data_IF_868241214747
#
_entry.id   IF_868241214747
#
_cell.length_a   1.000
_cell.length_b   1.000
_cell.length_c   1.000
_cell.angle_alpha   90.00
_cell.angle_beta   90.00
_cell.angle_gamma   90.00
#
_symmetry.space_group_name_H-M   'P 1'
#
loop_
_entity.id
_entity.type
_entity.pdbx_description
1 polymer ?
#
# COMPACT_ATOMS: atom_id res chain seq x y z
N UNK A 1 2.25 -13.10 21.80
CA UNK A 1 0.55 -12.65 21.64
C UNK A 1 0.54 -11.23 20.61
N UNK A 2 0.12 -11.07 19.20
CA UNK A 2 -0.46 -10.17 19.04
C UNK A 2 -1.38 -9.47 18.78
N UNK A 3 -1.96 -9.11 20.01
CA UNK A 3 -3.15 -8.46 19.48
C UNK A 3 -3.27 -7.36 18.36
N UNK A 4 -2.48 -6.41 18.29
CA UNK A 4 -2.40 -5.80 17.44
C UNK A 4 -3.03 -6.52 15.86
N UNK A 5 -2.31 -7.49 16.08
CA UNK A 5 -2.65 -8.15 14.50
C UNK A 5 -4.34 -8.79 14.97
N UNK A 6 -4.58 -9.03 15.94
CA UNK A 6 -5.86 -10.13 15.90
C UNK A 6 -7.04 -8.52 15.39
N UNK A 7 -6.92 -7.77 16.65
CA UNK A 7 -7.42 -5.89 15.91
C UNK A 7 -7.94 -5.89 14.68
N UNK A 8 -7.00 -5.78 13.67
CA UNK A 8 -7.08 -5.53 12.26
C UNK A 8 -7.36 -6.75 11.76
N UNK A 9 -7.46 -7.73 11.87
CA UNK A 9 -8.00 -8.75 11.19
C UNK A 9 -9.37 -9.03 11.41
N UNK A 10 -9.92 -8.07 12.52
CA UNK A 10 -11.42 -8.60 12.82
C UNK A 10 -11.96 -7.11 12.06
N UNK A 11 -11.23 -5.86 11.97
CA UNK A 11 -11.56 -4.78 10.91
C UNK A 11 -11.75 -4.87 9.64
N UNK A 12 -11.01 -5.64 9.32
CA UNK A 12 -10.84 -6.38 7.54
C UNK A 12 -12.44 -7.00 7.78
N UNK A 13 -12.52 -8.00 8.78
CA UNK A 13 -13.94 -8.25 8.44
C UNK A 13 -15.39 -8.23 8.83
N UNK A 14 -15.36 -7.40 10.12
CA UNK A 14 -16.14 -6.18 10.02
C UNK A 14 -16.45 -5.36 8.88
N UNK A 15 -15.45 -5.11 8.15
CA UNK A 15 -15.83 -3.79 7.00
C UNK A 15 -16.31 -4.25 5.50
N UNK A 16 -15.89 -6.19 6.01
CA UNK A 16 -16.07 -6.73 4.45
C UNK A 16 -17.90 -7.38 5.06
N UNK A 17 -18.55 -7.25 6.13
CA UNK A 17 -20.07 -7.30 6.31
C UNK A 17 -19.82 -8.86 6.88
N UNK A 18 -18.42 -9.16 7.26
CA UNK A 18 -18.57 -10.32 7.98
C UNK A 18 -18.96 -10.56 9.48
N UNK A 19 -20.04 -11.17 10.11
CA UNK A 19 -20.06 -11.02 11.54
C UNK A 19 -19.39 -11.53 12.40
N UNK A 20 -18.81 -10.70 13.46
CA UNK A 20 -17.49 -10.94 14.35
C UNK A 20 -17.89 -10.68 15.60
N UNK A 21 -19.35 -10.57 15.99
CA UNK A 21 -19.53 -10.46 17.58
C UNK A 21 -18.53 -10.64 18.37
N UNK A 22 -19.19 -12.49 18.36
CA UNK A 22 -18.40 -13.77 19.27
C UNK A 22 -16.72 -13.25 19.90
N UNK A 23 -16.32 -13.20 18.51
CA UNK A 23 -14.81 -13.07 18.36
C UNK A 23 -14.43 -11.84 19.30
N UNK A 24 -15.09 -10.50 18.30
CA UNK A 24 -14.58 -9.55 19.26
C UNK A 24 -14.78 -9.08 20.98
N UNK A 25 -15.47 -9.96 21.47
CA UNK A 25 -15.99 -10.17 22.34
C UNK A 25 -14.87 -11.21 23.56
N UNK A 26 -14.49 -12.24 22.35
CA UNK A 26 -13.19 -12.95 23.47
C UNK A 26 -11.91 -11.84 23.30
N UNK A 27 -12.05 -10.62 22.06
CA UNK A 27 -10.32 -10.05 22.27
C UNK A 27 -10.41 -8.92 23.28
N UNK A 28 -11.55 -8.66 23.64
CA UNK A 28 -11.85 -7.57 24.31
C UNK A 28 -11.59 -8.15 25.84
N UNK A 29 -11.65 -9.38 25.94
CA UNK A 29 -11.51 -10.04 27.23
C UNK A 29 -10.15 -10.38 27.35
N UNK A 30 -9.38 -10.81 25.98
CA UNK A 30 -8.43 -11.24 25.98
C UNK A 30 -7.31 -10.00 26.39
N UNK A 31 -8.06 -8.61 26.10
CA UNK A 31 -6.85 -7.14 26.12
C UNK A 31 -6.94 -6.93 27.45
N UNK A 32 -8.45 -7.24 28.33
CA UNK A 32 -8.63 -6.95 30.00
C UNK A 32 -7.11 -8.02 30.61
N UNK A 33 -7.19 -9.19 30.42
CA UNK A 33 -6.82 -9.93 30.71
C UNK A 33 -5.12 -9.81 30.65
N UNK A 34 -4.99 -9.61 29.29
CA UNK A 34 -3.54 -8.82 29.07
C UNK A 34 -3.07 -7.54 29.73
N UNK A 35 -4.09 -6.55 30.11
CA UNK A 35 -3.88 -5.40 30.82
C UNK A 35 -3.71 -5.74 32.24
N UNK A 36 -4.35 -6.88 33.00
CA UNK A 36 -3.88 -7.45 34.11
C UNK A 36 -2.86 -7.66 34.56
N UNK A 37 -1.91 -8.44 33.76
CA UNK A 37 -0.42 -9.52 33.79
C UNK A 37 -1.00 -10.85 33.66
N UNK A 38 -2.31 -11.08 33.33
CA UNK A 38 -2.51 -12.57 33.28
C UNK A 38 -2.24 -12.95 31.74
N UNK A 39 -1.21 -13.37 31.37
CA UNK A 39 -0.40 -13.86 30.03
C UNK A 39 -1.64 -15.27 29.38
N UNK A 40 -1.41 -16.11 30.96
CA UNK A 40 -2.10 -17.20 30.36
C UNK A 40 -3.46 -17.34 29.74
N UNK A 41 -4.09 -16.68 30.30
CA UNK A 41 -5.44 -16.39 30.12
C UNK A 41 -6.08 -15.48 28.76
N UNK A 42 -5.21 -14.39 29.18
CA UNK A 42 -5.37 -13.81 27.48
C UNK A 42 -5.22 -14.28 26.39
N UNK A 43 -3.99 -15.58 26.59
CA UNK A 43 -3.56 -16.18 25.36
C UNK A 43 -4.84 -16.89 25.21
N UNK A 44 -5.73 -17.76 26.19
CA UNK A 44 -6.87 -18.60 25.84
C UNK A 44 -7.35 -17.84 24.81
N UNK A 45 -8.12 -17.06 25.51
CA UNK A 45 -8.94 -15.99 25.07
C UNK A 45 -8.74 -15.35 23.77
N UNK A 46 -7.26 -15.10 23.15
CA UNK A 46 -6.71 -15.06 21.95
C UNK A 46 -7.05 -15.98 20.90
N UNK A 47 -6.80 -17.12 21.64
CA UNK A 47 -6.58 -18.13 20.93
C UNK A 47 -8.27 -18.02 20.13
N UNK A 48 -9.00 -18.44 21.43
CA UNK A 48 -10.73 -18.65 20.92
C UNK A 48 -11.04 -17.55 20.22
N UNK A 49 -10.46 -16.08 20.26
CA UNK A 49 -10.98 -14.69 19.52
C UNK A 49 -10.79 -15.31 17.67
N UNK A 50 -9.69 -16.13 17.68
CA UNK A 50 -9.21 -16.12 15.98
C UNK A 50 -9.90 -17.69 15.74
N UNK A 51 -10.61 -18.74 16.67
CA UNK A 51 -11.21 -19.57 16.28
C UNK A 51 -12.59 -19.38 15.63
N UNK A 52 -13.31 -17.96 16.71
CA UNK A 52 -14.67 -17.40 16.77
C UNK A 52 -14.29 -17.01 14.84
N UNK A 53 -12.96 -16.27 15.08
CA UNK A 53 -13.50 -15.41 13.42
C UNK A 53 -13.00 -16.20 12.14
N UNK A 54 -12.55 -17.39 12.81
CA UNK A 54 -12.50 -18.54 11.34
C UNK A 54 -13.73 -18.80 11.00
N UNK A 55 -14.21 -19.75 12.23
CA UNK A 55 -15.90 -20.21 12.12
C UNK A 55 -16.48 -18.84 11.53
N UNK A 56 -16.72 -17.94 11.55
CA UNK A 56 -17.64 -16.84 10.93
C UNK A 56 -16.84 -16.14 9.53
N UNK A 57 -15.98 -16.40 9.03
CA UNK A 57 -15.29 -16.75 7.61
C UNK A 57 -15.56 -17.60 6.88
N UNK A 58 -15.73 -18.78 7.53
CA UNK A 58 -16.08 -19.89 7.15
C UNK A 58 -17.80 -20.28 6.64
N UNK A 59 -18.74 -19.39 7.80
CA UNK A 59 -20.05 -19.32 7.55
C UNK A 59 -20.27 -18.47 6.39
N UNK A 60 -19.68 -16.94 6.31
CA UNK A 60 -19.83 -16.36 4.78
C UNK A 60 -19.80 -16.81 3.88
N UNK A 61 -19.01 -18.14 3.74
CA UNK A 61 -18.86 -18.35 2.31
C UNK A 61 -20.13 -19.43 2.05
N UNK A 62 -20.29 -19.53 -0.24
CA UNK A 62 -21.48 -19.74 -0.06
C UNK A 62 -21.49 -21.09 0.06
N UNK A 63 -22.32 -22.21 0.37
CA UNK A 63 -22.53 -23.31 -0.03
C UNK A 63 -23.45 -23.91 -1.02
N UNK A 64 -23.03 -24.91 -2.15
CA UNK A 64 -23.67 -25.33 -3.63
C UNK A 64 -23.18 -26.71 -3.23
N UNK A 65 -24.32 -27.48 -3.36
CA UNK A 65 -24.11 -28.71 -3.48
C UNK A 65 -23.26 -29.43 -2.78
N UNK A 66 -22.77 -29.13 -1.39
CA UNK A 66 -22.14 -29.69 -0.43
C UNK A 66 -20.53 -29.11 -0.17
N UNK A 67 -20.36 -28.36 -1.45
CA UNK A 67 -18.97 -27.53 -2.02
C UNK A 67 -18.89 -25.68 -0.95
N UNK A 68 -17.80 -25.44 -0.56
CA UNK A 68 -17.62 -24.08 0.31
C UNK A 68 -17.15 -23.32 -0.97
N UNK A 69 -17.64 -22.46 -1.01
CA UNK A 69 -16.99 -21.14 -2.46
C UNK A 69 -16.96 -20.24 -1.68
N UNK A 70 -15.69 -19.55 -1.70
CA UNK A 70 -15.35 -18.02 -1.64
C UNK A 70 -16.73 -16.97 -2.00
N UNK A 71 -17.29 -16.52 -0.85
CA UNK A 71 -18.46 -15.38 -1.71
C UNK A 71 -17.70 -13.83 -1.29
N UNK A 72 -18.31 -12.62 -2.13
CA UNK A 72 -17.74 -11.88 -2.31
C UNK A 72 -17.62 -11.40 -0.85
N UNK A 73 -17.83 -11.50 0.26
CA UNK A 73 -17.56 -10.79 1.38
C UNK A 73 -16.34 -11.68 1.91
N UNK A 74 -16.08 -12.70 1.88
CA UNK A 74 -14.96 -13.05 2.25
C UNK A 74 -13.42 -13.34 1.13
N UNK A 75 -14.00 -12.38 -0.10
CA UNK A 75 -12.86 -12.41 -0.98
C UNK A 75 -12.09 -10.67 -0.16
N UNK A 76 -13.05 -9.88 -0.41
CA UNK A 76 -13.28 -8.16 0.29
C UNK A 76 -12.23 -8.64 1.55
N UNK A 77 -12.65 -9.08 2.19
CA UNK A 77 -11.82 -9.61 3.28
C UNK A 77 -10.41 -9.80 3.11
N UNK A 78 -10.15 -10.78 2.48
CA UNK A 78 -8.79 -11.23 1.85
C UNK A 78 -7.92 -9.77 1.23
N UNK A 79 -9.11 -9.02 -0.11
CA UNK A 79 -8.31 -8.44 -0.36
C UNK A 79 -7.96 -7.12 0.52
N UNK A 80 -8.64 -6.95 1.98
CA UNK A 80 -8.44 -5.58 2.27
C UNK A 80 -7.13 -6.23 3.44
N UNK A 81 -7.19 -7.45 3.54
CA UNK A 81 -6.17 -8.28 4.77
C UNK A 81 -4.90 -8.22 4.01
N UNK A 82 -4.75 -8.41 2.72
CA UNK A 82 -3.11 -8.47 2.33
C UNK A 82 -3.69 -7.18 1.17
N UNK A 83 -4.04 -6.54 1.20
CA UNK A 83 -3.24 -5.42 0.78
C UNK A 83 -4.28 -5.52 -1.23
N UNK A 84 -4.80 -6.78 -1.47
CA UNK A 84 -4.64 -6.90 -2.80
C UNK A 84 -4.58 -5.73 -3.98
N UNK A 85 -5.99 -5.10 -3.33
CA UNK A 85 -6.36 -3.73 -3.89
C UNK A 85 -5.00 -2.37 -4.19
N UNK A 86 -4.29 -2.63 -4.04
CA UNK A 86 -2.85 -1.91 -4.15
C UNK A 86 -1.84 -2.54 -5.13
N UNK A 87 -1.60 -3.64 -4.57
CA UNK A 87 -0.92 -4.57 -5.49
C UNK A 87 -1.36 -4.24 -6.72
N UNK A 88 -3.16 -5.15 -7.26
CA UNK A 88 -3.23 -4.67 -8.72
C UNK A 88 -3.28 -3.40 -9.09
N UNK A 89 -3.75 -2.17 -7.81
CA UNK A 89 -3.97 -1.09 -8.65
C UNK A 89 -1.83 -0.31 -9.19
N UNK A 90 -0.87 -0.94 -8.23
CA UNK A 90 0.10 -0.54 -8.94
C UNK A 90 1.19 -1.27 -10.20
N UNK A 91 0.30 -2.81 -9.97
CA UNK A 91 0.72 -3.42 -11.58
C UNK A 91 -0.17 -2.50 -12.48
N UNK A 92 -1.09 -2.32 -12.91
CA UNK A 92 -1.62 -1.53 -13.64
C UNK A 92 -1.59 -0.30 -13.81
N UNK A 93 -1.24 0.45 -13.22
CA UNK A 93 0.02 1.87 -13.34
C UNK A 93 1.27 1.83 -13.50
N UNK A 94 1.82 0.79 -13.61
CA UNK A 94 3.29 0.07 -14.23
C UNK A 94 2.61 0.15 -15.91
N UNK A 95 1.86 -0.90 -16.19
CA UNK A 95 1.35 -1.07 -17.33
C UNK A 95 1.43 -0.17 -17.84
N UNK A 96 0.32 0.84 -17.18
CA UNK A 96 0.03 2.33 -17.80
C UNK A 96 0.97 3.44 -18.10
N UNK A 97 2.12 3.59 -17.19
CA UNK A 97 2.90 4.43 -17.67
C UNK A 97 4.50 3.89 -18.47
N UNK A 98 4.22 2.26 -18.47
CA UNK A 98 5.02 1.52 -19.17
C UNK A 98 4.69 1.91 -20.93
N UNK A 99 3.56 2.06 -20.90
CA UNK A 99 2.99 2.31 -22.26
C UNK A 99 3.04 3.91 -22.84
N UNK A 100 2.77 4.55 -21.73
CA UNK A 100 2.54 5.92 -22.06
C UNK A 100 4.22 6.62 -22.51
N UNK A 101 5.34 6.16 -21.61
CA UNK A 101 6.49 6.23 -22.07
C UNK A 101 6.89 5.75 -23.51
N UNK A 102 6.50 4.66 -23.72
CA UNK A 102 6.72 3.95 -25.23
C UNK A 102 5.92 5.08 -26.20
N UNK A 103 4.51 4.71 -25.94
CA UNK A 103 4.14 6.49 -26.92
C UNK A 103 4.35 7.40 -26.91
N UNK A 104 4.48 8.21 -26.14
CA UNK A 104 4.82 9.45 -25.94
C UNK A 104 6.20 10.04 -25.51
N UNK A 105 7.48 8.81 -25.81
CA UNK A 105 8.77 9.13 -25.65
C UNK A 105 9.46 10.20 -25.72
N UNK A 106 8.98 11.14 -27.26
CA UNK A 106 9.12 12.31 -27.98
C UNK A 106 8.57 13.32 -27.31
N UNK A 107 7.41 13.64 -27.21
CA UNK A 107 6.33 14.01 -26.54
C UNK A 107 6.93 15.13 -25.51
N UNK A 108 6.78 16.65 -25.64
CA UNK A 108 7.52 17.34 -24.83
C UNK A 108 6.75 18.90 -24.36
N UNK A 109 6.42 19.13 -23.28
CA UNK A 109 5.76 20.39 -22.84
C UNK A 109 6.82 21.63 -22.09
N UNK A 110 6.71 22.72 -22.61
CA UNK A 110 8.00 23.66 -23.09
C UNK A 110 9.05 22.90 -22.00
N UNK A 111 9.45 22.20 -22.82
CA UNK A 111 10.96 21.68 -23.36
C UNK A 111 11.38 21.00 -22.34
N UNK A 112 9.99 20.09 -21.71
CA UNK A 112 10.21 19.13 -20.25
C UNK A 112 9.56 17.89 -21.31
N UNK A 113 10.86 16.76 -21.39
CA UNK A 113 9.96 15.47 -22.06
C UNK A 113 8.85 14.81 -21.34
N UNK A 114 7.73 14.05 -21.32
CA UNK A 114 6.81 13.81 -20.53
C UNK A 114 7.16 12.73 -20.14
N UNK A 115 8.50 11.61 -20.48
CA UNK A 115 8.63 10.80 -19.73
C UNK A 115 9.17 10.90 -18.69
N UNK A 116 9.59 12.21 -18.15
CA UNK A 116 10.44 12.39 -16.83
C UNK A 116 9.21 12.16 -15.83
N UNK A 117 7.89 12.95 -16.23
CA UNK A 117 6.91 12.56 -15.07
C UNK A 117 6.69 11.11 -15.15
N UNK A 118 6.49 10.48 -16.34
CA UNK A 118 6.10 9.11 -16.44
C UNK A 118 7.02 7.61 -15.27
N UNK A 119 8.53 8.28 -15.60
CA UNK A 119 8.82 7.70 -14.94
C UNK A 119 8.70 7.81 -13.09
N UNK A 120 8.45 9.06 -12.83
CA UNK A 120 8.13 9.07 -11.86
C UNK A 120 6.73 8.57 -11.31
N UNK A 121 6.02 8.60 -12.32
CA UNK A 121 5.24 7.82 -12.21
C UNK A 121 5.43 6.27 -11.78
N UNK A 122 5.79 5.61 -12.63
CA UNK A 122 6.65 3.79 -12.37
C UNK A 122 7.02 4.26 -11.16
N UNK A 123 8.04 4.77 -10.39
CA UNK A 123 9.02 5.24 -9.02
C UNK A 123 7.86 5.01 -7.91
N UNK A 124 7.57 5.71 -8.08
CA UNK A 124 5.94 5.74 -6.97
C UNK A 124 5.27 4.50 -6.99
N UNK A 125 4.79 3.70 -8.01
CA UNK A 125 4.07 2.62 -8.29
C UNK A 125 4.85 1.57 -7.69
N UNK A 126 6.47 1.47 -7.64
CA UNK A 126 6.89 0.77 -7.03
C UNK A 126 7.32 0.58 -5.67
N UNK A 127 6.86 2.07 -4.97
CA UNK A 127 6.73 2.35 -3.69
C UNK A 127 6.02 1.74 -3.63
N UNK A 128 4.97 1.50 -3.81
CA UNK A 128 3.28 1.24 -3.49
C UNK A 128 3.62 -0.32 -3.21
N UNK A 129 4.03 -1.02 -4.48
CA UNK A 129 4.38 -2.71 -3.90
C UNK A 129 5.42 -2.37 -2.97
N UNK A 130 6.43 -2.11 -3.35
CA UNK A 130 6.94 -2.28 -2.16
C UNK A 130 6.89 -1.59 -0.27
N UNK A 131 5.62 -0.79 -0.20
CA UNK A 131 5.09 -0.74 1.37
C UNK A 131 4.27 -1.89 1.57
N UNK A 132 3.44 -2.27 0.56
CA UNK A 132 2.62 -3.35 0.72
C UNK A 132 3.55 -4.84 1.07
N UNK A 133 4.58 -5.06 0.54
CA UNK A 133 5.31 -5.91 0.40
C UNK A 133 6.04 -5.71 2.36
N UNK A 134 6.62 -4.89 2.64
CA UNK A 134 7.40 -4.29 4.00
C UNK A 134 6.36 -4.71 4.98
N UNK A 135 5.25 -3.73 4.56
CA UNK A 135 3.58 -4.49 5.34
C UNK A 135 3.57 -5.90 5.59
N UNK A 136 3.48 -6.54 5.13
CA UNK A 136 3.27 -8.02 4.71
C UNK A 136 4.27 -8.66 5.56
N UNK A 137 5.20 -8.10 5.43
CA UNK A 137 6.77 -8.59 5.93
C UNK A 137 6.77 -8.61 7.12
N UNK A 138 6.47 -7.23 7.95
CA UNK A 138 6.72 -7.17 9.55
C UNK A 138 4.97 -7.33 9.75
N UNK A 139 4.27 -7.36 9.67
CA UNK A 139 3.02 -7.30 10.15
C UNK A 139 2.17 -8.47 9.91
N UNK A 140 2.22 -9.08 8.75
CA UNK A 140 1.89 -10.36 8.15
C UNK A 140 0.17 -9.97 7.69
N UNK A 141 -0.13 -8.50 7.45
CA UNK A 141 -1.24 -8.20 6.77
C UNK A 141 -0.93 -6.62 6.24
N UNK A 142 -1.13 -6.31 5.69
CA UNK A 142 -1.31 -4.65 4.73
C UNK A 142 -1.81 -3.85 6.12
N UNK A 143 -0.75 -3.11 6.32
CA UNK A 143 -0.88 -2.00 7.23
C UNK A 143 -1.89 -0.87 6.30
N UNK A 144 -2.77 0.08 6.98
CA UNK A 144 -3.81 0.33 6.71
C UNK A 144 -3.12 1.99 5.78
N UNK A 145 -2.55 1.77 4.92
CA UNK A 145 -2.62 2.55 3.80
C UNK A 145 -3.77 3.55 3.59
N UNK A 146 -4.11 4.19 3.93
CA UNK A 146 -5.57 5.47 3.23
C UNK A 146 -5.65 5.15 1.55
N UNK A 147 -6.31 4.10 1.19
CA UNK A 147 -6.58 3.78 -0.28
C UNK A 147 -6.50 5.09 -1.29
N UNK A 148 -6.68 5.86 -0.74
CA UNK A 148 -6.67 7.01 -1.43
C UNK A 148 -5.94 7.66 -1.90
N UNK A 149 -4.86 7.46 -1.25
CA UNK A 149 -3.13 8.35 -1.52
C UNK A 149 -2.59 7.15 -2.28
N UNK A 150 -3.26 5.75 -2.63
CA UNK A 150 -2.22 5.03 -3.55
C UNK A 150 -3.42 5.86 -4.65
N UNK A 151 -3.98 6.47 -5.50
CA UNK A 151 -4.50 6.77 -6.50
C UNK A 151 -3.55 8.36 -6.32
N UNK A 152 -3.34 9.17 -5.65
CA UNK A 152 -3.08 10.55 -5.69
C UNK A 152 -1.69 10.21 -5.62
N UNK A 153 -0.91 9.61 -5.29
CA UNK A 153 0.49 9.59 -5.10
C UNK A 153 0.74 9.19 -6.54
N UNK A 154 0.91 8.56 -7.34
CA UNK A 154 0.96 8.50 -8.71
C UNK A 154 1.20 10.03 -9.50
N UNK A 155 -0.08 10.60 -9.40
CA UNK A 155 0.00 11.85 -9.79
C UNK A 155 0.55 12.73 -9.45
N UNK A 156 1.14 13.15 -7.78
CA UNK A 156 2.04 13.72 -7.21
C UNK A 156 3.24 13.75 -7.89
N UNK A 157 3.50 12.18 -7.86
CA UNK A 157 4.64 11.98 -8.36
C UNK A 157 5.35 12.58 -9.67
N UNK A 158 4.27 12.26 -10.60
CA UNK A 158 4.46 13.07 -11.83
C UNK A 158 4.75 14.66 -12.23
N UNK A 159 4.26 15.47 -11.03
CA UNK A 159 4.28 16.43 -10.87
C UNK A 159 6.14 16.60 -10.19
N UNK A 160 6.08 15.92 -9.08
CA UNK A 160 7.47 16.01 -8.54
C UNK A 160 9.05 15.66 -9.86
N UNK A 161 8.80 14.72 -10.55
CA UNK A 161 9.26 13.78 -12.02
C UNK A 161 9.64 14.88 -12.35
N UNK A 162 8.76 15.64 -13.02
CA UNK A 162 8.55 17.14 -14.25
C UNK A 162 9.42 18.32 -13.33
N UNK A 163 9.32 18.97 -11.88
CA UNK A 163 10.45 19.41 -11.21
C UNK A 163 11.61 18.64 -10.96
N UNK A 164 11.86 17.64 -10.71
CA UNK A 164 13.74 17.07 -10.93
C UNK A 164 13.81 16.95 -11.98
N UNK A 165 13.36 16.79 -13.88
CA UNK A 165 13.70 17.48 -14.55
C UNK A 165 14.58 18.53 -14.58
N UNK A 166 13.49 19.45 -14.72
CA UNK A 166 14.13 20.83 -14.77
C UNK A 166 15.58 21.23 -14.19
N UNK A 167 15.11 20.47 -12.38
CA UNK A 167 16.44 20.69 -11.62
C UNK A 167 17.90 20.30 -12.48
N UNK A 168 18.04 19.07 -12.99
CA UNK A 168 18.76 18.56 -13.36
C UNK A 168 19.11 18.68 -14.52
N UNK A 169 18.13 19.30 -15.60
CA UNK A 169 18.65 19.14 -16.44
C UNK A 169 19.07 20.54 -16.90
N UNK A 170 19.15 21.32 -16.11
CA UNK A 170 19.92 22.79 -16.34
C UNK A 170 21.16 22.83 -15.70
N UNK A 171 21.96 21.47 -15.84
CA UNK A 171 23.35 21.59 -15.36
C UNK A 171 23.93 21.87 -13.89
N UNK A 172 23.42 21.78 -13.33
CA UNK A 172 23.97 21.92 -11.92
C UNK A 172 24.39 20.93 -11.63
N UNK A 173 24.30 19.13 -12.26
CA UNK A 173 24.92 18.18 -11.97
C UNK A 173 25.92 17.82 -13.68
N UNK A 174 26.98 17.92 -13.19
CA UNK A 174 27.93 17.37 -14.71
C UNK A 174 28.03 15.95 -14.86
N UNK A 175 27.45 15.09 -15.20
CA UNK A 175 27.11 13.69 -16.03
C UNK A 175 28.12 13.51 -17.31
N UNK A 176 29.03 13.46 -17.00
CA UNK A 176 29.62 12.74 -18.61
C UNK A 176 29.27 11.78 -19.21
N UNK A 177 28.98 12.61 -20.72
CA UNK A 177 28.27 11.75 -21.55
C UNK A 177 26.80 11.81 -21.88
N UNK A 178 26.39 12.18 -22.93
CA UNK A 178 25.36 12.19 -23.50
C UNK A 178 23.91 11.27 -23.00
N UNK A 179 24.48 9.83 -23.27
CA UNK A 179 23.47 8.69 -22.88
C UNK A 179 23.48 8.20 -21.28
N UNK A 180 25.07 8.62 -20.97
CA UNK A 180 25.09 8.40 -19.43
C UNK A 180 23.95 9.07 -18.49
N UNK A 181 24.32 10.91 -19.35
CA UNK A 181 23.00 11.51 -18.69
C UNK A 181 21.47 11.75 -18.86
N UNK A 182 21.26 11.09 -20.01
CA UNK A 182 20.06 11.06 -20.00
C UNK A 182 19.24 9.44 -19.09
N UNK A 183 20.30 8.71 -19.13
CA UNK A 183 19.67 7.19 -18.37
C UNK A 183 19.70 7.90 -17.00
N UNK A 184 20.92 8.86 -16.36
CA UNK A 184 21.02 9.27 -15.00
C UNK A 184 19.93 10.12 -14.98
N UNK A 185 18.84 10.84 -15.73
CA UNK A 185 18.04 11.62 -15.13
C UNK A 185 16.90 11.20 -15.09
N UNK A 186 16.51 9.76 -15.90
CA UNK A 186 15.79 8.76 -15.81
C UNK A 186 15.13 8.44 -14.68
N UNK A 187 16.60 7.73 -14.43
CA UNK A 187 17.00 6.92 -13.03
C UNK A 187 16.68 8.39 -11.74
N UNK A 188 16.53 9.32 -11.79
CA UNK A 188 16.52 10.85 -10.66
C UNK A 188 14.90 10.64 -10.53
N UNK A 189 14.10 10.56 -11.84
CA UNK A 189 13.24 10.59 -11.77
C UNK A 189 12.40 9.84 -11.39
N UNK A 190 12.61 8.43 -12.03
CA UNK A 190 12.13 6.96 -10.99
C UNK A 190 12.23 7.73 -9.52
N UNK A 191 13.45 7.87 -9.03
CA UNK A 191 14.09 7.83 -7.87
C UNK A 191 13.06 8.85 -6.69
N UNK A 192 13.30 9.99 -7.47
CA UNK A 192 12.09 11.20 -6.76
C UNK A 192 10.45 10.41 -6.87
N UNK A 193 9.72 9.87 -7.62
CA UNK A 193 9.01 9.19 -7.39
C UNK A 193 8.44 8.44 -6.96
N UNK A 194 9.90 7.25 -6.20
CA UNK A 194 10.17 6.16 -5.53
C UNK A 194 9.81 7.29 -3.89
N UNK A 195 10.10 7.73 -3.95
CA UNK A 195 10.77 8.89 -2.59
C UNK A 195 9.72 9.84 -2.14
N UNK A 196 8.16 9.81 -3.32
CA UNK A 196 7.33 10.97 -3.15
C UNK A 196 6.52 11.11 -1.74
N UNK A 197 6.31 9.86 -1.49
CA UNK A 197 5.49 9.87 0.07
C UNK A 197 6.40 9.93 1.36
N UNK A 198 7.39 9.93 0.98
CA UNK A 198 8.41 10.38 2.24
C UNK A 198 8.83 11.90 2.22
N UNK A 199 8.81 12.47 0.89
CA UNK A 199 8.53 13.79 0.73
C UNK A 199 7.59 14.49 1.09
N UNK A 200 6.60 13.91 0.91
CA UNK A 200 5.05 14.72 1.19
C UNK A 200 5.04 14.48 3.07
N UNK A 201 5.57 13.00 3.42
CA UNK A 201 5.62 13.36 4.76
C UNK A 201 6.73 14.09 5.92
N UNK A 202 7.78 14.52 5.21
CA UNK A 202 8.67 15.83 5.63
C UNK A 202 7.63 17.16 5.78
N UNK A 203 7.31 17.57 4.23
CA UNK A 203 6.61 18.61 4.02
C UNK A 203 5.36 18.71 5.11
N UNK A 204 4.45 17.74 5.70
CA UNK A 204 3.77 17.86 6.11
C UNK A 204 4.19 17.94 7.81
N UNK A 205 5.24 17.35 7.92
CA UNK A 205 5.60 17.93 9.43
C UNK A 205 6.47 19.33 9.75
N UNK A 206 6.88 19.22 8.49
CA UNK A 206 7.60 21.29 8.77
C UNK A 206 6.59 21.71 8.89
N UNK A 207 5.53 22.04 8.11
CA UNK A 207 4.03 22.79 8.06
C UNK A 207 3.54 22.93 9.37
N UNK A 208 3.90 21.88 10.04
CA UNK A 208 2.72 22.15 11.77
C UNK A 208 3.88 22.58 12.68
N UNK A 209 5.21 22.70 11.85
CA UNK A 209 6.04 23.34 13.41
C UNK A 209 6.44 24.49 13.23
N UNK A 210 5.71 25.62 11.20
CA UNK A 210 5.41 26.62 11.37
C UNK A 210 4.22 27.24 11.96
#
# INVERSE_FOLDING_TARGET
MDLKRLDRMLQAAHRSSIEIKDSYDFYVLALKEFNKGNLAEAFLDCDRAKYELTAAINEAKIKIKGSRFHSMRTLSYFFKLYGLYAVIFSCLSVALFSVLIYLYSGAEVLGVPLWASFFAGLGSSAQILTGVADDLRRYGLASRYKRLWYMAIPILAMVFGYMAYLVFSSGVIAIDSSQSREFSIMFICFLTGFLTKWMIGRLSRMSRDI
#
